data_IF_672984097961
#
_entry.id   IF_672984097961
#
_cell.length_a   1.000
_cell.length_b   1.000
_cell.length_c   1.000
_cell.angle_alpha   90.00
_cell.angle_beta   90.00
_cell.angle_gamma   90.00
#
_symmetry.space_group_name_H-M   'P 1'
#
loop_
_entity.id
_entity.type
_entity.pdbx_description
1 polymer ?
#
# COMPACT_ATOMS: atom_id res chain seq x y z
N UNK A 1 38.75 35.79 -65.08
CA UNK A 1 39.73 35.70 -65.50
C UNK A 1 40.56 34.24 -64.66
N UNK A 2 40.50 33.50 -65.39
CA UNK A 2 42.08 32.33 -65.52
C UNK A 2 41.42 31.22 -64.73
N UNK A 3 41.55 30.11 -64.88
CA UNK A 3 42.38 28.70 -65.83
C UNK A 3 42.53 27.73 -64.93
N UNK A 4 41.56 26.56 -65.65
CA UNK A 4 42.19 24.94 -65.23
C UNK A 4 43.28 24.97 -65.70
N UNK A 5 44.65 23.86 -65.27
CA UNK A 5 44.77 22.95 -65.55
C UNK A 5 44.37 21.64 -65.18
N UNK A 6 43.79 20.38 -65.60
CA UNK A 6 44.04 18.88 -65.37
C UNK A 6 45.07 18.22 -66.02
N UNK A 7 45.54 17.66 -65.25
CA UNK A 7 46.69 16.36 -65.79
C UNK A 7 46.31 15.03 -65.53
N UNK A 8 46.17 14.04 -65.92
CA UNK A 8 45.61 12.35 -66.37
C UNK A 8 46.56 11.95 -66.55
N UNK A 9 46.46 10.43 -65.63
CA UNK A 9 47.25 9.16 -66.15
C UNK A 9 47.11 8.40 -64.53
N UNK A 10 47.14 7.29 -64.55
CA UNK A 10 46.88 6.11 -65.24
C UNK A 10 47.17 5.06 -64.34
N UNK A 11 46.56 3.63 -64.36
CA UNK A 11 45.94 2.45 -63.61
C UNK A 11 47.63 1.93 -63.07
N UNK A 12 47.67 1.14 -62.67
CA UNK A 12 48.21 -0.08 -62.09
C UNK A 12 47.28 -1.32 -61.51
N UNK A 13 47.25 -2.18 -61.84
CA UNK A 13 46.02 -3.51 -60.69
C UNK A 13 46.99 -4.07 -59.90
N UNK A 14 46.81 -4.40 -58.76
CA UNK A 14 47.49 -5.32 -58.51
C UNK A 14 47.23 -6.22 -56.83
N UNK A 15 46.12 -7.40 -56.83
CA UNK A 15 46.28 -8.09 -55.64
C UNK A 15 45.08 -8.05 -54.21
N UNK A 16 44.08 -8.26 -55.23
CA UNK A 16 43.09 -9.44 -53.92
C UNK A 16 43.96 -9.80 -53.01
N UNK A 17 43.94 -9.58 -51.17
CA UNK A 17 44.08 -10.68 -50.01
C UNK A 17 42.54 -10.29 -49.51
N UNK A 18 41.90 -11.83 -49.59
CA UNK A 18 40.72 -11.87 -48.49
C UNK A 18 41.25 -11.04 -47.02
N UNK A 19 40.73 -9.97 -46.69
CA UNK A 19 40.19 -9.88 -45.29
C UNK A 19 38.86 -10.27 -44.66
N UNK A 20 38.85 -11.29 -44.22
CA UNK A 20 37.80 -12.44 -43.34
C UNK A 20 37.35 -10.78 -42.41
N UNK A 21 36.60 -10.49 -42.62
CA UNK A 21 35.69 -9.23 -41.55
C UNK A 21 35.57 -10.36 -40.59
N UNK A 22 35.90 -10.62 -39.09
CA UNK A 22 35.31 -11.16 -37.94
C UNK A 22 34.14 -10.27 -37.34
N UNK A 23 32.70 -10.19 -38.10
CA UNK A 23 31.84 -9.69 -37.28
C UNK A 23 32.01 -10.25 -35.66
N UNK A 24 32.30 -9.54 -34.88
CA UNK A 24 32.16 -9.74 -33.39
C UNK A 24 30.91 -9.55 -32.92
N UNK A 25 29.98 -10.51 -33.13
CA UNK A 25 28.45 -9.75 -32.41
C UNK A 25 29.09 -9.24 -30.59
N UNK A 26 28.98 -7.89 -30.48
CA UNK A 26 29.09 -7.76 -28.83
C UNK A 26 27.30 -8.11 -28.76
N UNK A 27 26.88 -9.16 -27.85
CA UNK A 27 25.87 -9.58 -27.25
C UNK A 27 25.74 -8.36 -26.14
N UNK A 28 24.89 -7.42 -26.52
CA UNK A 28 24.52 -6.45 -25.33
C UNK A 28 23.40 -7.39 -24.63
N UNK A 29 23.93 -7.93 -23.61
CA UNK A 29 23.10 -8.33 -21.82
C UNK A 29 22.44 -7.36 -21.93
N UNK A 30 20.86 -6.94 -22.28
CA UNK A 30 20.85 -6.00 -21.44
C UNK A 30 21.05 -5.91 -19.34
N UNK A 31 21.50 -4.44 -19.26
CA UNK A 31 21.95 -4.78 -17.64
C UNK A 31 20.32 -4.73 -16.53
N UNK A 32 20.98 -6.09 -16.42
CA UNK A 32 19.72 -6.26 -15.49
C UNK A 32 19.39 -5.47 -14.34
N UNK A 33 18.41 -4.65 -14.06
CA UNK A 33 18.47 -3.92 -12.79
C UNK A 33 18.75 -4.78 -11.31
N UNK A 34 19.42 -4.64 -10.64
CA UNK A 34 19.55 -5.53 -9.74
C UNK A 34 19.13 -5.30 -8.54
N UNK A 35 17.74 -6.06 -8.86
CA UNK A 35 16.81 -6.08 -7.94
C UNK A 35 17.23 -6.07 -6.23
N UNK A 36 17.12 -5.38 -5.34
CA UNK A 36 18.02 -5.91 -3.72
C UNK A 36 17.40 -6.97 -3.14
N UNK A 37 19.01 -8.12 -3.35
CA UNK A 37 19.14 -9.27 -2.74
C UNK A 37 17.81 -9.67 -2.15
N UNK A 38 16.38 -10.23 -2.35
CA UNK A 38 15.36 -10.22 -1.49
C UNK A 38 15.80 -11.96 -0.59
N UNK A 39 15.86 -11.13 0.71
CA UNK A 39 16.27 -12.28 1.73
C UNK A 39 15.05 -12.92 2.42
N UNK A 40 14.19 -13.64 1.02
CA UNK A 40 12.84 -14.56 1.94
C UNK A 40 13.46 -15.55 2.82
N UNK A 41 14.51 -15.89 3.14
CA UNK A 41 15.20 -16.90 3.86
C UNK A 41 15.37 -16.80 4.82
N UNK A 42 15.31 -15.40 5.39
CA UNK A 42 15.02 -14.55 6.79
C UNK A 42 13.56 -14.35 7.19
N UNK A 43 12.74 -14.53 6.41
CA UNK A 43 11.42 -14.20 6.96
C UNK A 43 11.04 -15.26 7.58
N UNK A 44 10.63 -15.18 8.92
CA UNK A 44 10.38 -15.63 9.84
C UNK A 44 8.65 -15.96 10.10
N UNK A 45 7.87 -17.10 10.04
CA UNK A 45 6.66 -17.61 9.67
C UNK A 45 6.44 -18.74 10.63
N UNK A 46 5.36 -18.57 11.14
CA UNK A 46 4.64 -20.24 12.05
C UNK A 46 4.71 -21.27 11.03
N UNK A 47 5.13 -22.28 11.73
CA UNK A 47 4.77 -23.36 10.90
C UNK A 47 4.01 -24.10 9.61
N UNK A 48 4.23 -24.67 9.12
CA UNK A 48 3.29 -24.68 8.24
C UNK A 48 3.06 -23.51 7.13
N UNK A 49 3.34 -22.31 7.37
CA UNK A 49 3.49 -21.15 6.72
C UNK A 49 4.81 -21.16 5.50
N UNK A 50 4.67 -20.35 4.27
CA UNK A 50 5.57 -20.21 3.86
C UNK A 50 5.88 -18.76 2.69
N UNK A 51 6.87 -18.25 2.42
CA UNK A 51 6.37 -16.89 1.60
C UNK A 51 7.09 -16.96 0.41
N UNK A 52 6.56 -16.57 -0.64
CA UNK A 52 7.05 -16.70 -2.39
C UNK A 52 7.08 -15.06 -2.64
N UNK A 53 7.55 -14.79 -3.88
CA UNK A 53 7.17 -13.92 -4.63
C UNK A 53 6.18 -13.86 -6.07
N UNK A 54 5.32 -13.24 -5.44
CA UNK A 54 3.86 -13.40 -6.10
C UNK A 54 4.40 -12.50 -7.67
N UNK A 55 4.95 -10.80 -7.69
CA UNK A 55 4.99 -10.62 -8.31
C UNK A 55 6.48 -9.41 -7.97
N UNK A 56 6.96 -9.24 -9.35
CA UNK A 56 8.09 -8.70 -9.09
C UNK A 56 7.86 -6.96 -9.89
N UNK A 57 8.93 -6.19 -9.63
CA UNK A 57 8.84 -4.77 -10.44
C UNK A 57 7.37 -3.82 -10.48
N UNK A 58 6.94 -4.13 -9.11
CA UNK A 58 5.62 -3.59 -8.68
C UNK A 58 5.93 -2.16 -8.35
N UNK A 59 6.42 -0.82 -8.38
CA UNK A 59 7.13 -0.18 -8.12
C UNK A 59 6.64 0.70 -6.93
N UNK A 60 7.01 0.86 -6.13
CA UNK A 60 6.48 1.45 -4.89
C UNK A 60 5.20 1.18 -4.42
N UNK A 61 4.58 -0.37 -4.47
CA UNK A 61 3.49 -0.96 -4.06
C UNK A 61 3.06 -0.84 -2.97
N UNK A 62 1.82 0.09 -2.98
CA UNK A 62 0.95 0.49 -1.73
C UNK A 62 -0.63 -0.55 -1.58
N UNK A 63 -1.73 -0.20 -1.58
CA UNK A 63 -3.19 -0.13 -1.38
C UNK A 63 -3.07 -1.51 -2.10
N UNK A 64 -3.67 -2.43 -2.65
CA UNK A 64 -3.92 -4.01 -3.20
C UNK A 64 -5.29 -3.82 -3.18
N UNK A 65 -5.97 -4.26 -4.37
CA UNK A 65 -7.13 -5.18 -4.54
C UNK A 65 -7.27 -5.88 -6.02
N UNK A 66 -8.20 -6.73 -5.73
CA UNK A 66 -8.39 -7.87 -7.11
C UNK A 66 -9.56 -7.05 -7.51
N UNK A 67 -9.59 -7.30 -8.37
CA UNK A 67 -10.85 -7.30 -9.72
C UNK A 67 -11.32 -8.34 -10.02
N UNK A 68 -12.79 -7.98 -10.85
CA UNK A 68 -13.61 -9.54 -10.88
C UNK A 68 -12.76 -10.69 -11.74
N UNK A 69 -12.17 -10.45 -12.30
CA UNK A 69 -11.73 -11.48 -13.45
C UNK A 69 -10.18 -11.86 -13.02
N UNK A 70 -9.81 -11.40 -11.46
CA UNK A 70 -8.47 -11.83 -11.05
C UNK A 70 -7.42 -10.99 -11.17
N UNK A 71 -7.52 -9.98 -11.47
CA UNK A 71 -6.47 -8.65 -11.79
C UNK A 71 -6.05 -8.25 -10.06
N UNK A 72 -5.18 -8.28 -10.05
CA UNK A 72 -4.87 -7.76 -9.10
C UNK A 72 -4.52 -5.73 -9.16
N UNK A 73 -4.67 -5.00 -9.03
CA UNK A 73 -4.46 -3.21 -8.91
C UNK A 73 -3.75 -3.34 -7.83
N UNK A 74 -2.45 -2.62 -7.70
CA UNK A 74 -1.54 -1.68 -6.82
C UNK A 74 -2.19 -0.37 -7.03
N UNK A 75 -1.89 0.75 -5.96
CA UNK A 75 -1.45 1.66 -5.73
C UNK A 75 -0.61 2.51 -5.48
N UNK A 76 0.28 3.17 -5.97
CA UNK A 76 2.01 3.71 -5.37
C UNK A 76 1.40 5.31 -4.70
N UNK A 77 2.69 5.43 -3.95
CA UNK A 77 2.94 6.29 -3.09
C UNK A 77 3.91 7.62 -3.98
N UNK A 78 4.96 7.63 -3.90
CA UNK A 78 5.92 8.24 -4.81
C UNK A 78 5.93 8.23 -6.07
N UNK A 79 5.56 7.02 -6.53
CA UNK A 79 6.33 6.55 -7.88
C UNK A 79 5.07 7.19 -8.55
N UNK A 80 4.08 7.49 -8.22
CA UNK A 80 2.96 7.79 -8.97
C UNK A 80 2.16 7.36 -10.01
N UNK A 81 2.69 6.20 -9.60
CA UNK A 81 2.02 4.93 -10.71
C UNK A 81 0.59 4.21 -10.27
N UNK A 82 0.07 3.59 -11.14
CA UNK A 82 -0.95 2.73 -10.52
C UNK A 82 -0.74 1.35 -11.75
N UNK A 83 -0.27 -0.07 -11.22
CA UNK A 83 -0.21 -1.14 -11.94
C UNK A 83 -1.34 -2.28 -11.81
N UNK A 84 -1.49 -3.02 -12.97
CA UNK A 84 -2.04 -4.17 -12.98
C UNK A 84 -1.39 -5.56 -13.27
N UNK A 85 -1.62 -6.17 -12.35
CA UNK A 85 -0.70 -7.53 -12.24
C UNK A 85 -0.96 -8.81 -12.23
N UNK A 86 -1.16 -9.73 -13.32
CA UNK A 86 -2.08 -10.89 -14.08
C UNK A 86 -1.00 -11.75 -13.62
N UNK A 87 -1.86 -12.98 -13.56
CA UNK A 87 -1.10 -14.45 -13.13
C UNK A 87 -2.02 -14.83 -14.63
N UNK A 88 -1.79 -15.29 -15.54
CA UNK A 88 -2.36 -15.69 -17.01
C UNK A 88 -2.50 -17.77 -16.56
N UNK A 89 -1.22 -17.91 -16.01
CA UNK A 89 -1.27 -19.55 -16.30
C UNK A 89 -1.96 -20.19 -14.80
N UNK A 90 -2.50 -19.30 -13.35
CA UNK A 90 -2.25 -19.63 -12.36
C UNK A 90 -1.51 -20.98 -11.47
N UNK A 91 -0.40 -20.28 -11.75
CA UNK A 91 1.00 -20.87 -11.17
C UNK A 91 1.03 -20.33 -9.96
N UNK A 92 0.07 -18.99 -9.40
CA UNK A 92 0.58 -18.52 -8.68
C UNK A 92 1.86 -17.37 -8.21
N UNK A 93 2.59 -17.27 -9.43
CA UNK A 93 3.30 -15.75 -10.00
C UNK A 93 3.02 -15.78 -11.28
N UNK A 94 2.89 -13.87 -10.77
CA UNK A 94 2.16 -13.23 -11.91
C UNK A 94 3.69 -12.71 -12.89
N UNK A 95 3.21 -12.79 -14.47
CA UNK A 95 3.93 -13.25 -15.66
C UNK A 95 4.06 -11.69 -15.87
N UNK A 96 2.89 -10.85 -15.82
CA UNK A 96 2.63 -9.59 -16.15
C UNK A 96 2.14 -8.50 -15.20
N UNK A 97 3.51 -7.67 -15.01
CA UNK A 97 3.15 -6.48 -14.06
C UNK A 97 3.02 -5.12 -15.54
N UNK A 98 1.89 -4.47 -15.24
CA UNK A 98 1.55 -3.51 -16.42
C UNK A 98 1.35 -2.43 -15.66
N UNK A 99 2.05 -0.87 -16.39
CA UNK A 99 1.53 0.11 -15.93
C UNK A 99 0.34 0.61 -16.85
N UNK A 100 -0.67 0.77 -15.92
CA UNK A 100 -1.95 1.51 -15.84
C UNK A 100 -2.23 3.14 -16.67
N UNK A 101 -1.70 3.84 -15.60
CA UNK A 101 -1.18 5.28 -15.31
C UNK A 101 -0.15 5.72 -14.44
N UNK A 102 0.72 6.89 -14.74
CA UNK A 102 1.60 7.54 -14.19
C UNK A 102 1.23 8.75 -13.93
N UNK A 103 2.03 9.60 -13.30
CA UNK A 103 2.14 10.95 -13.19
C UNK A 103 1.18 11.20 -12.21
N UNK A 104 0.62 10.24 -11.48
CA UNK A 104 -0.96 10.16 -10.84
C UNK A 104 -0.22 11.29 -9.16
N UNK A 105 -0.82 11.92 -8.51
CA UNK A 105 -0.33 12.60 -7.32
C UNK A 105 -0.41 11.19 -5.96
N UNK A 106 0.58 10.75 -5.87
CA UNK A 106 -0.10 9.96 -4.51
C UNK A 106 -0.54 8.39 -4.42
N UNK A 107 -0.87 8.27 -5.53
CA UNK A 107 -2.43 7.16 -5.86
C UNK A 107 -1.87 6.22 -5.04
N UNK A 108 -1.84 5.84 -4.19
CA UNK A 108 -1.39 4.85 -2.77
C UNK A 108 -3.15 3.59 -2.60
N UNK A 109 -4.08 4.77 -2.82
CA UNK A 109 -5.63 4.13 -2.30
C UNK A 109 -5.98 3.54 -4.03
N UNK A 110 -6.73 2.18 -3.74
CA UNK A 110 -7.22 1.44 -4.82
C UNK A 110 -8.70 1.15 -4.19
N UNK A 111 -9.58 0.68 -4.92
CA UNK A 111 -10.85 -0.05 -4.80
C UNK A 111 -11.59 -0.55 -6.03
N UNK A 112 -11.97 -1.38 -5.90
CA UNK A 112 -13.09 -1.93 -7.28
C UNK A 112 -14.45 -2.41 -6.77
N UNK A 113 -15.23 -1.99 -7.48
CA UNK A 113 -16.46 -2.14 -7.70
C UNK A 113 -17.01 -2.02 -9.27
N UNK A 114 -18.03 -3.24 -9.66
CA UNK A 114 -18.81 -3.09 -10.78
C UNK A 114 -18.19 -3.04 -11.77
N UNK A 115 -16.57 -3.49 -12.08
CA UNK A 115 -15.83 -3.71 -13.37
C UNK A 115 -15.02 -2.34 -13.43
N UNK A 116 -15.09 -1.51 -12.31
CA UNK A 116 -14.51 -0.06 -12.34
C UNK A 116 -13.46 -0.50 -11.23
N UNK A 117 -12.49 0.39 -11.35
CA UNK A 117 -11.49 0.71 -10.17
C UNK A 117 -11.37 2.07 -10.03
N UNK A 118 -11.21 2.31 -8.83
CA UNK A 118 -11.66 3.42 -8.13
C UNK A 118 -10.19 4.06 -7.52
N UNK A 119 -9.23 4.73 -7.86
CA UNK A 119 -7.60 5.83 -7.29
C UNK A 119 -7.86 6.22 -6.19
N UNK A 120 -7.17 6.63 -5.34
CA UNK A 120 -7.42 7.76 -4.12
C UNK A 120 -5.92 8.48 -4.74
N UNK A 121 -6.09 9.54 -5.16
CA UNK A 121 -5.28 10.97 -5.22
C UNK A 121 -5.15 11.45 -4.26
N UNK A 122 -3.94 12.79 -3.66
CA UNK A 122 -4.37 13.26 -2.56
C UNK A 122 -5.39 14.32 -2.33
N UNK A 123 -5.67 14.97 -3.92
CA UNK A 123 -7.03 15.62 -3.97
C UNK A 123 -8.20 15.42 -4.54
N UNK A 124 -8.14 14.04 -4.89
CA UNK A 124 -9.41 13.70 -6.01
C UNK A 124 -9.26 12.02 -5.52
N UNK A 125 -10.46 11.91 -6.25
CA UNK A 125 -10.57 10.17 -6.20
C UNK A 125 -10.94 10.38 -8.04
N UNK A 126 -10.07 9.16 -8.44
CA UNK A 126 -10.13 9.08 -9.70
C UNK A 126 -10.80 7.53 -10.13
N UNK A 127 -11.70 7.69 -11.15
CA UNK A 127 -12.44 6.25 -11.88
C UNK A 127 -11.91 5.48 -13.31
N UNK A 128 -11.34 4.57 -13.05
CA UNK A 128 -11.08 3.81 -14.26
C UNK A 128 -12.47 2.64 -14.97
N UNK A 129 -13.47 2.88 -15.58
CA UNK A 129 -14.55 1.98 -15.91
C UNK A 129 -14.09 0.78 -16.86
N UNK A 130 -14.34 -0.21 -16.61
CA UNK A 130 -14.19 -1.44 -17.28
C UNK A 130 -13.06 -1.46 -17.57
N UNK A 131 -11.82 -1.45 -16.62
CA UNK A 131 -10.25 -1.90 -16.44
C UNK A 131 -10.01 -2.88 -17.12
N UNK A 132 -10.48 -4.29 -16.59
CA UNK A 132 -10.02 -4.86 -16.43
C UNK A 132 -10.60 -5.79 -18.25
N UNK A 133 -11.05 -5.42 -19.08
CA UNK A 133 -11.00 -5.50 -20.56
C UNK A 133 -10.38 -4.81 -21.16
N UNK A 134 -9.98 -3.45 -20.98
CA UNK A 134 -8.73 -2.77 -21.55
C UNK A 134 -7.67 -2.64 -20.94
N UNK A 135 -6.80 -3.57 -20.32
CA UNK A 135 -5.35 -3.21 -19.33
C UNK A 135 -4.28 -3.26 -20.83
N UNK A 136 -4.68 -3.07 -21.83
CA UNK A 136 -3.51 -2.94 -23.31
C UNK A 136 -3.74 -1.77 -23.51
N UNK A 137 -4.99 -1.26 -22.96
CA UNK A 137 -5.25 0.34 -23.25
C UNK A 137 -6.52 1.28 -22.26
N UNK A 138 -5.97 1.24 -21.24
CA UNK A 138 -6.41 1.64 -20.16
C UNK A 138 -7.02 3.22 -20.40
N UNK A 139 -8.61 3.53 -20.03
CA UNK A 139 -9.51 4.45 -20.43
C UNK A 139 -8.91 5.61 -19.85
N UNK A 140 -9.15 6.76 -20.32
CA UNK A 140 -9.07 8.43 -19.64
C UNK A 140 -9.61 8.27 -18.39
N UNK A 141 -9.63 8.46 -17.06
CA UNK A 141 -9.90 8.55 -15.45
C UNK A 141 -11.09 9.11 -15.58
N UNK A 142 -12.16 8.44 -14.92
CA UNK A 142 -13.16 10.00 -15.05
C UNK A 142 -12.96 10.44 -13.11
N UNK A 143 -13.28 11.43 -13.33
CA UNK A 143 -12.93 12.39 -11.93
C UNK A 143 -14.78 12.11 -10.77
N UNK A 144 -14.38 11.49 -10.27
CA UNK A 144 -15.86 10.81 -9.55
C UNK A 144 -15.55 12.14 -8.33
N UNK A 145 -14.47 12.73 -7.66
CA UNK A 145 -14.76 13.86 -6.66
C UNK A 145 -13.12 14.79 -7.14
N UNK A 146 -13.26 15.73 -6.88
CA UNK A 146 -12.02 16.76 -6.66
C UNK A 146 -12.14 17.82 -5.64
N UNK A 147 -13.10 17.15 -4.59
CA UNK A 147 -13.24 18.26 -3.37
C UNK A 147 -12.36 17.49 -2.21
N UNK A 148 -11.60 16.68 -2.19
CA UNK A 148 -10.55 16.06 -0.94
C UNK A 148 -9.66 17.44 -1.14
N UNK A 149 -9.03 17.59 0.28
CA UNK A 149 -7.96 18.56 0.72
C UNK A 149 -6.77 18.03 -0.18
N UNK A 150 -6.13 18.94 -0.71
CA UNK A 150 -4.42 18.75 -1.67
C UNK A 150 -3.12 19.30 -0.62
N UNK A 151 -3.49 18.99 0.67
CA UNK A 151 -1.57 19.19 1.12
C UNK A 151 -1.47 17.52 1.04
N UNK A 152 0.10 17.26 0.51
CA UNK A 152 0.60 15.97 0.22
C UNK A 152 1.00 15.44 2.15
N UNK A 153 1.18 16.20 2.94
CA UNK A 153 1.80 15.57 4.17
C UNK A 153 0.36 14.85 4.60
N UNK A 154 0.47 13.63 5.14
CA UNK A 154 -0.59 12.64 5.34
C UNK A 154 -1.85 12.74 4.02
N UNK A 155 -1.28 13.13 2.74
CA UNK A 155 -2.28 13.01 1.90
C UNK A 155 -2.98 11.99 1.38
N UNK A 156 -2.00 10.95 0.91
CA UNK A 156 -1.84 9.84 0.07
C UNK A 156 -3.34 8.77 1.36
N UNK A 157 -4.01 8.31 0.15
CA UNK A 157 -5.91 7.52 0.63
C UNK A 157 -5.15 6.13 0.55
N UNK A 158 -5.66 5.51 1.57
CA UNK A 158 -6.81 4.51 1.43
C UNK A 158 -8.39 4.12 1.11
N UNK A 159 -8.47 3.39 0.48
CA UNK A 159 -9.67 3.32 -0.46
C UNK A 159 -10.32 1.93 0.44
N UNK A 160 -11.73 1.74 1.08
CA UNK A 160 -12.64 1.02 0.99
C UNK A 160 -14.11 0.53 0.84
N UNK A 161 -14.57 0.34 -0.20
CA UNK A 161 -16.46 0.33 0.11
C UNK A 161 -16.89 -0.28 0.82
N UNK A 162 -17.25 0.35 1.78
CA UNK A 162 -17.98 -0.59 3.19
C UNK A 162 -19.76 -0.91 2.50
N UNK A 163 -20.19 -1.83 3.58
CA UNK A 163 -21.12 -2.59 3.49
C UNK A 163 -22.83 -1.70 2.90
N UNK A 164 -22.59 -0.72 3.41
CA UNK A 164 -23.54 0.19 2.63
C UNK A 164 -23.30 0.73 1.35
N UNK A 165 -22.65 0.06 0.52
CA UNK A 165 -21.89 0.54 -0.61
C UNK A 165 -21.49 2.23 -0.63
N UNK A 166 -21.39 2.59 0.04
CA UNK A 166 -20.11 3.95 0.30
C UNK A 166 -18.82 3.73 0.41
N UNK A 167 -18.17 4.32 -0.30
CA UNK A 167 -16.49 4.57 -0.30
C UNK A 167 -16.16 5.24 0.88
N UNK A 168 -15.18 4.95 1.88
CA UNK A 168 -14.94 5.28 2.61
C UNK A 168 -13.04 5.76 2.56
N UNK A 169 -12.67 6.77 3.65
CA UNK A 169 -11.66 7.65 2.54
C UNK A 169 -11.12 8.40 3.90
N UNK A 170 -9.95 8.21 4.52
CA UNK A 170 -9.19 8.77 5.48
C UNK A 170 -8.74 9.90 4.67
N UNK A 171 -9.10 10.80 5.68
CA UNK A 171 -8.51 12.28 5.17
C UNK A 171 -7.46 12.56 6.54
N UNK A 172 -5.72 12.57 6.24
CA UNK A 172 -4.73 12.71 7.62
C UNK A 172 -4.94 14.02 7.68
N UNK A 173 -4.21 14.46 8.96
CA UNK A 173 -3.70 15.99 9.63
C UNK A 173 -2.71 16.11 8.36
N UNK A 174 -2.48 17.34 8.08
CA UNK A 174 -1.88 18.26 6.97
C UNK A 174 -0.22 18.39 7.36
N UNK A 175 0.13 17.94 8.72
CA UNK A 175 1.25 18.61 9.80
C UNK A 175 1.40 17.14 10.53
N UNK A 176 2.78 17.24 11.57
CA UNK A 176 2.64 16.44 12.53
C UNK A 176 1.96 16.01 13.34
N UNK A 177 1.08 17.24 14.08
CA UNK A 177 -0.05 17.41 14.81
C UNK A 177 -0.30 18.76 14.62
N UNK A 178 -2.05 18.64 13.98
CA UNK A 178 -2.81 19.89 13.91
C UNK A 178 -4.10 20.11 14.07
N UNK A 179 -4.92 21.09 14.39
CA UNK A 179 -6.09 21.55 14.35
C UNK A 179 -6.82 22.07 13.11
N UNK A 180 -7.02 21.52 11.85
CA UNK A 180 -7.36 22.03 10.82
C UNK A 180 -8.51 21.21 10.25
N UNK A 181 -9.61 22.54 9.94
CA UNK A 181 -10.59 22.20 9.41
C UNK A 181 -10.76 21.21 7.76
N UNK A 182 -11.44 19.93 8.40
CA UNK A 182 -11.36 19.21 6.64
C UNK A 182 -10.40 18.34 6.72
N UNK A 183 -9.55 18.63 7.86
CA UNK A 183 -8.34 16.85 7.95
C UNK A 183 -8.87 16.71 9.64
N UNK A 184 -8.32 15.08 9.62
CA UNK A 184 -8.29 14.65 10.85
C UNK A 184 -9.82 13.44 10.32
N UNK A 185 -10.04 13.02 9.83
CA UNK A 185 -11.48 12.49 9.50
C UNK A 185 -11.39 11.83 8.55
N UNK A 186 -12.20 10.71 8.88
CA UNK A 186 -12.47 9.24 7.70
C UNK A 186 -14.00 9.91 7.17
N UNK A 187 -13.77 9.63 5.65
CA UNK A 187 -15.42 10.52 5.13
C UNK A 187 -15.67 9.05 4.30
N UNK A 188 -16.95 9.06 4.05
CA UNK A 188 -17.32 8.28 3.14
C UNK A 188 -18.48 8.86 2.31
N UNK A 189 -18.27 8.36 0.87
CA UNK A 189 -19.31 8.97 -0.28
C UNK A 189 -20.06 8.19 -1.27
N UNK A 190 -21.13 8.05 -2.17
CA UNK A 190 -21.96 7.44 -2.49
C UNK A 190 -20.55 6.69 -4.06
N UNK A 191 -20.66 5.95 -4.69
CA UNK A 191 -19.79 5.79 -5.87
C UNK A 191 -18.98 6.71 -6.68
N UNK A 192 -20.91 7.66 -7.09
CA UNK A 192 -20.93 8.59 -7.73
C UNK A 192 -20.18 9.76 -7.44
N UNK A 193 -19.69 9.94 -6.25
CA UNK A 193 -19.03 10.74 -5.52
C UNK A 193 -20.17 11.59 -4.65
N UNK A 194 -21.30 11.63 -4.72
CA UNK A 194 -22.17 12.61 -4.40
C UNK A 194 -22.35 11.88 -3.04
N UNK A 195 -23.20 12.93 -2.10
CA UNK A 195 -23.42 12.82 -0.54
C UNK A 195 -21.95 12.47 0.51
N UNK A 196 -20.97 13.12 0.63
CA UNK A 196 -19.89 13.01 0.83
C UNK A 196 -20.62 13.66 2.30
N UNK A 197 -20.07 12.93 3.47
CA UNK A 197 -20.07 12.95 4.85
C UNK A 197 -18.70 12.39 5.76
N UNK A 198 -18.73 12.79 7.06
CA UNK A 198 -18.32 12.83 7.82
C UNK A 198 -18.62 11.66 8.59
N UNK A 199 -17.44 10.52 8.59
CA UNK A 199 -18.02 9.26 9.58
C UNK A 199 -17.31 8.94 10.28
N UNK A 200 -15.94 9.42 11.20
CA UNK A 200 -15.52 9.82 11.95
C UNK A 200 -14.43 10.82 12.30
N UNK A 201 -13.87 11.78 13.00
CA UNK A 201 -12.85 12.59 13.40
C UNK A 201 -12.09 12.20 14.31
N UNK A 202 -10.92 13.07 14.31
CA UNK A 202 -10.20 12.84 15.37
C UNK A 202 -8.85 11.60 15.08
N UNK A 203 -8.76 11.15 13.75
CA UNK A 203 -7.51 10.51 13.29
C UNK A 203 -6.63 11.47 12.71
N UNK A 204 -5.14 11.03 12.88
CA UNK A 204 -4.35 11.69 12.32
C UNK A 204 -3.76 11.13 11.24
N UNK A 205 -3.82 9.96 10.96
CA UNK A 205 -2.78 9.23 9.62
C UNK A 205 -3.09 7.78 9.27
N UNK A 206 -4.91 7.64 9.41
CA UNK A 206 -5.07 6.42 9.08
C UNK A 206 -4.80 5.68 7.66
N UNK A 207 -4.29 4.54 7.46
CA UNK A 207 -3.44 3.80 6.12
C UNK A 207 -4.23 2.65 6.07
N UNK A 208 -5.11 2.06 6.58
CA UNK A 208 -5.75 0.51 6.48
C UNK A 208 -7.27 0.96 7.16
N UNK A 209 -8.12 0.34 6.81
CA UNK A 209 -9.31 0.13 6.56
C UNK A 209 -10.06 -1.29 6.29
N UNK A 210 -10.54 -1.55 7.39
CA UNK A 210 -11.14 -2.98 6.52
C UNK A 210 -12.59 -3.11 7.50
N UNK A 211 -13.79 -4.14 7.11
CA UNK A 211 -14.88 -4.33 7.80
C UNK A 211 -14.98 -5.37 8.23
N UNK A 212 -15.25 -5.63 9.64
CA UNK A 212 -15.71 -6.71 10.22
C UNK A 212 -16.48 -7.96 9.60
N UNK A 213 -16.01 -9.38 8.93
CA UNK A 213 -17.35 -10.18 8.27
C UNK A 213 -18.55 -10.72 8.93
N UNK A 214 -18.72 -10.53 10.33
CA UNK A 214 -19.97 -10.57 11.02
C UNK A 214 -20.77 -9.29 11.30
N UNK A 215 -20.17 -8.66 11.28
CA UNK A 215 -20.91 -7.33 12.12
C UNK A 215 -21.32 -5.97 11.05
N UNK A 216 -20.38 -5.84 10.10
CA UNK A 216 -20.01 -4.92 8.99
C UNK A 216 -19.36 -3.65 9.78
N UNK A 217 -18.75 -3.91 10.49
CA UNK A 217 -18.43 -2.73 11.42
C UNK A 217 -16.50 -2.06 10.98
N UNK A 218 -16.42 -0.84 10.89
CA UNK A 218 -14.94 -0.12 10.78
C UNK A 218 -14.03 -0.75 11.41
N UNK A 219 -12.95 -0.93 11.14
CA UNK A 219 -11.42 -1.28 11.74
C UNK A 219 -10.48 -0.73 11.00
N UNK A 220 -9.84 0.48 11.66
CA UNK A 220 -8.91 1.08 11.56
C UNK A 220 -7.49 0.84 11.43
N UNK A 221 -6.29 1.01 11.12
CA UNK A 221 -5.21 1.52 11.94
C UNK A 221 -4.81 2.94 11.80
N UNK A 222 -3.86 3.34 12.61
CA UNK A 222 -3.27 4.70 12.79
C UNK A 222 -2.40 5.43 12.95
N UNK A 223 -1.60 5.47 12.64
CA UNK A 223 -0.16 6.33 12.88
C UNK A 223 -0.03 7.30 13.98
N UNK A 224 0.83 7.17 15.46
CA UNK A 224 0.86 7.71 16.45
C UNK A 224 1.81 9.20 15.94
N UNK A 225 1.80 10.33 16.79
CA UNK A 225 2.28 11.52 16.52
C UNK A 225 4.05 11.05 16.80
N UNK A 226 5.00 11.57 15.55
CA UNK A 226 5.90 11.66 15.45
C UNK A 226 7.15 12.85 17.02
N UNK A 227 8.54 12.08 17.18
CA UNK A 227 9.01 13.07 17.77
C UNK A 227 9.07 13.14 19.42
N UNK A 228 7.85 12.25 19.80
CA UNK A 228 7.72 12.02 21.59
C UNK A 228 8.74 11.24 21.75
N UNK A 229 9.77 10.76 21.22
CA UNK A 229 10.93 10.10 21.80
C UNK A 229 10.62 8.63 21.37
N UNK A 230 10.70 6.98 21.76
CA UNK A 230 11.10 5.92 21.50
C UNK A 230 9.49 5.21 21.58
N UNK A 231 9.35 5.48 22.66
CA UNK A 231 8.09 4.37 22.99
C UNK A 231 6.64 4.74 23.33
N UNK A 232 6.55 6.32 23.10
CA UNK A 232 5.14 6.81 22.87
C UNK A 232 5.21 7.81 21.47
N UNK A 233 3.62 7.96 21.60
CA UNK A 233 2.64 7.85 21.34
C UNK A 233 2.98 5.62 20.82
N UNK A 234 2.10 5.54 21.36
CA UNK A 234 1.68 3.77 20.40
C UNK A 234 0.96 4.09 19.51
N UNK A 235 0.94 3.35 18.31
CA UNK A 235 -0.06 3.29 17.26
C UNK A 235 -0.92 2.44 17.30
N UNK A 236 -2.00 2.72 16.42
CA UNK A 236 -3.62 2.18 17.38
C UNK A 236 -4.29 1.37 16.46
N UNK A 237 -5.08 0.01 16.79
CA UNK A 237 -6.03 -0.74 16.29
C UNK A 237 -7.26 0.14 17.03
N UNK A 238 -7.94 0.95 15.90
CA UNK A 238 -9.02 1.12 16.33
C UNK A 238 -10.54 0.59 15.53
N UNK A 239 -11.80 0.63 16.42
CA UNK A 239 -12.85 0.27 16.03
C UNK A 239 -14.10 0.98 15.97
N UNK A 240 -14.30 1.66 14.99
CA UNK A 240 -15.43 2.46 14.70
C UNK A 240 -17.22 1.32 14.54
N UNK A 241 -17.86 1.23 15.54
CA UNK A 241 -18.80 0.39 15.07
C UNK A 241 -20.32 1.39 14.22
N UNK A 242 -20.27 2.67 14.68
CA UNK A 242 -21.18 3.65 13.98
C UNK A 242 -20.35 5.16 13.68
N UNK A 243 -20.97 5.63 12.79
CA UNK A 243 -20.62 7.23 12.40
C UNK A 243 -20.74 7.93 13.63
N UNK A 244 -20.05 9.34 13.46
CA UNK A 244 -19.90 10.37 14.29
C UNK A 244 -18.95 10.15 15.52
N UNK A 245 -18.10 9.29 15.57
CA UNK A 245 -17.74 8.88 16.58
C UNK A 245 -15.54 9.94 16.95
N UNK A 246 -15.45 10.26 18.01
CA UNK A 246 -13.68 11.06 17.56
C UNK A 246 -13.10 10.03 18.51
N UNK A 247 -11.63 10.14 17.61
CA UNK A 247 -11.02 9.14 18.03
C UNK A 247 -8.96 10.05 19.08
N UNK A 248 -9.78 11.10 19.19
CA UNK A 248 -9.03 12.02 20.22
C UNK A 248 -8.02 13.29 19.35
N UNK A 249 -6.92 12.90 18.25
CA UNK A 249 -6.46 13.52 17.65
C UNK A 249 -7.33 15.01 17.36
N UNK A 250 -6.85 16.27 17.93
CA UNK A 250 -5.65 16.62 18.36
C UNK A 250 -5.33 16.22 19.52
N UNK A 251 -5.90 16.28 20.50
CA UNK A 251 -6.38 16.07 22.04
C UNK A 251 -5.75 15.59 22.89
N UNK A 252 -5.63 14.21 22.41
CA UNK A 252 -5.62 12.67 22.88
C UNK A 252 -4.77 11.73 22.12
N UNK A 253 -3.80 11.03 22.27
CA UNK A 253 -3.01 10.23 21.76
C UNK A 253 -3.23 8.71 22.37
N UNK A 254 -3.00 7.55 21.81
CA UNK A 254 -3.34 6.21 22.39
C UNK A 254 -4.61 6.02 23.48
N UNK A 255 -5.06 6.97 23.29
CA UNK A 255 -6.38 6.57 24.63
C UNK A 255 -6.39 7.25 25.73
N UNK A 256 -4.98 7.27 26.10
CA UNK A 256 -4.84 8.09 27.92
C UNK A 256 -3.82 9.09 27.98
N UNK A 257 -2.96 9.51 26.66
CA UNK A 257 -1.87 10.74 26.81
C UNK A 257 -2.48 11.90 26.20
N UNK A 258 -2.59 12.77 27.05
CA UNK A 258 -2.73 14.27 26.85
C UNK A 258 -1.90 14.85 25.61
N UNK A 259 -2.38 15.79 24.56
CA UNK A 259 -1.18 16.26 23.85
C UNK A 259 -0.68 17.67 24.98
N UNK A 260 0.10 17.60 24.84
CA UNK A 260 0.97 19.11 25.41
C UNK A 260 0.74 20.61 25.26
N UNK A 261 0.14 20.45 24.18
CA UNK A 261 -0.44 21.75 23.00
C UNK A 261 -1.93 21.50 23.39
N UNK A 262 -2.68 20.62 22.25
CA UNK A 262 -3.34 20.87 22.26
C UNK A 262 -4.51 20.19 23.31
N UNK A 263 -4.14 19.17 24.29
CA UNK A 263 -4.66 18.45 25.52
C UNK A 263 -5.13 19.51 26.25
N UNK A 264 -4.78 20.76 26.57
CA UNK A 264 -4.94 21.58 27.24
C UNK A 264 -6.71 22.17 28.01
N UNK A 265 -6.76 21.59 29.20
CA UNK A 265 -8.01 21.64 29.36
C UNK A 265 -9.14 20.42 28.83
N UNK A 266 -8.60 19.47 27.88
CA UNK A 266 -9.72 18.60 27.72
C UNK A 266 -9.13 17.22 28.89
N UNK A 267 -10.14 15.80 28.48
CA UNK A 267 -10.02 15.04 28.90
C UNK A 267 -9.70 13.78 27.92
N UNK A 268 -8.89 12.64 28.24
CA UNK A 268 -8.76 11.69 27.06
C UNK A 268 -10.23 10.81 26.80
N UNK A 269 -10.90 10.71 28.42
CA UNK A 269 -12.20 10.50 28.74
C UNK A 269 -13.31 10.83 27.87
N UNK A 270 -12.90 11.84 27.14
CA UNK A 270 -14.06 12.24 26.08
C UNK A 270 -14.41 12.25 24.76
N UNK A 271 -13.36 11.03 24.36
CA UNK A 271 -12.80 10.52 23.29
C UNK A 271 -12.61 8.71 23.86
N UNK A 272 -12.70 8.41 21.89
CA UNK A 272 -12.82 7.02 22.18
C UNK A 272 -11.48 6.46 21.81
N UNK A 273 -11.08 5.32 22.71
CA UNK A 273 -9.68 5.22 22.95
C UNK A 273 -9.66 3.97 21.58
N UNK A 274 -8.70 3.60 21.31
CA UNK A 274 -7.87 2.75 20.51
C UNK A 274 -8.80 1.09 21.21
N UNK A 275 -8.61 0.47 20.72
CA UNK A 275 -9.32 -0.98 20.81
C UNK A 275 -7.88 -2.35 21.33
N UNK A 276 -6.58 -1.13 20.98
CA UNK A 276 -5.46 -2.17 21.03
C UNK A 276 -4.62 -0.57 20.82
N UNK A 277 -3.08 -0.64 21.30
CA UNK A 277 -2.27 -0.07 21.28
C UNK A 277 -1.02 -0.45 20.58
N UNK A 278 -0.51 -0.66 19.51
CA UNK A 278 0.14 -1.34 18.69
C UNK A 278 1.69 -0.80 19.08
N UNK A 279 2.67 -1.17 18.21
CA UNK A 279 4.07 -0.55 18.60
C UNK A 279 4.39 0.45 18.56
N UNK A 280 4.87 1.35 19.25
CA UNK A 280 5.15 2.63 18.76
C UNK A 280 5.94 3.18 17.53
N UNK A 281 5.16 3.92 16.92
CA UNK A 281 6.24 4.56 15.47
C UNK A 281 6.57 3.21 14.27
N UNK A 282 5.79 2.12 14.54
CA UNK A 282 6.13 1.48 14.10
C UNK A 282 4.90 0.93 12.68
N UNK A 283 4.26 2.44 12.46
CA UNK A 283 3.67 2.76 11.28
C UNK A 283 3.05 1.39 10.44
N UNK A 284 1.57 1.45 11.70
CA UNK A 284 0.52 0.32 11.17
C UNK A 284 -0.47 1.01 10.49
N UNK A 285 -0.14 0.10 8.90
CA UNK A 285 -1.00 0.72 7.93
C UNK A 285 -1.69 -0.23 7.44
N UNK A 286 -1.83 -1.03 6.30
CA UNK A 286 -2.70 -1.93 5.46
C UNK A 286 -3.45 -3.42 6.56
N UNK A 287 -4.57 -3.55 6.39
CA UNK A 287 -4.97 -4.45 7.43
C UNK A 287 -5.82 -5.52 6.91
N UNK A 288 -6.65 -6.67 7.27
CA UNK A 288 -7.81 -7.34 6.47
C UNK A 288 -7.83 -8.40 7.13
N UNK A 289 -9.21 -8.78 7.63
CA UNK A 289 -10.45 -10.10 8.01
C UNK A 289 -9.36 -11.12 7.22
N UNK A 290 -9.03 -12.00 7.74
CA UNK A 290 -8.83 -13.40 7.04
C UNK A 290 -10.20 -14.13 7.24
N UNK A 291 -10.81 -13.88 5.72
CA UNK A 291 -11.60 -14.51 5.59
C UNK A 291 -11.46 -16.05 4.64
N UNK A 292 -10.56 -16.48 4.20
CA UNK A 292 -9.72 -17.75 3.35
C UNK A 292 -10.04 -18.38 4.34
N UNK A 293 -9.79 -19.78 3.20
CA UNK A 293 -10.14 -21.45 3.80
C UNK A 293 -8.43 -21.75 4.13
N UNK A 294 -7.51 -21.47 3.59
CA UNK A 294 -6.03 -22.13 3.26
C UNK A 294 -5.35 -22.35 4.34
N UNK A 295 -5.47 -21.02 5.12
CA UNK A 295 -4.55 -20.92 6.59
C UNK A 295 -5.43 -22.06 7.82
N UNK A 296 -4.83 -22.39 9.14
CA UNK A 296 -5.67 -22.91 9.91
C UNK A 296 -6.60 -22.51 10.72
N UNK A 297 -8.12 -23.42 10.88
CA UNK A 297 -9.30 -22.32 11.58
C UNK A 297 -8.85 -21.54 12.43
N UNK A 298 -8.08 -21.65 13.09
CA UNK A 298 -7.78 -20.71 13.93
C UNK A 298 -7.51 -19.38 13.68
N UNK A 299 -7.16 -18.87 12.38
CA UNK A 299 -7.13 -18.06 11.72
C UNK A 299 -8.28 -16.98 11.03
N UNK A 300 -9.44 -17.58 11.41
CA UNK A 300 -10.55 -17.24 10.64
C UNK A 300 -11.21 -16.18 11.44
N UNK A 301 -11.53 -15.16 10.73
CA UNK A 301 -11.96 -13.94 11.44
C UNK A 301 -11.08 -13.30 12.03
N UNK A 302 -9.44 -13.73 12.47
CA UNK A 302 -8.13 -12.68 12.80
C UNK A 302 -7.66 -11.70 11.82
N UNK A 303 -7.63 -10.81 12.66
CA UNK A 303 -7.42 -9.41 11.39
C UNK A 303 -5.43 -9.47 11.74
N UNK A 304 -4.98 -9.33 10.15
CA UNK A 304 -3.72 -9.31 9.99
C UNK A 304 -3.53 -7.75 9.64
N UNK A 305 -2.56 -7.37 10.29
CA UNK A 305 -1.66 -5.71 10.15
C UNK A 305 -0.87 -5.96 9.27
N UNK A 306 -0.23 -4.74 8.38
CA UNK A 306 1.26 -4.49 8.39
C UNK A 306 1.63 -3.60 9.42
N UNK A 307 2.67 -3.49 9.91
CA UNK A 307 3.89 -2.51 10.70
C UNK A 307 5.13 -2.24 9.28
N UNK A 308 4.76 -1.03 8.35
CA UNK A 308 5.78 -0.54 7.46
C UNK A 308 7.03 -0.42 8.09
N UNK A 309 7.56 0.06 9.50
CA UNK A 309 8.63 0.08 10.17
C UNK A 309 9.04 1.95 10.67
N UNK A 310 9.73 1.88 11.87
CA UNK A 310 9.60 3.22 11.97
C UNK A 310 10.75 3.67 11.44
N UNK A 311 10.78 4.88 11.18
CA UNK A 311 12.08 6.06 11.03
C UNK A 311 12.44 7.06 12.05
N UNK A 312 11.97 7.17 13.23
CA UNK A 312 12.44 8.09 14.34
C UNK A 312 12.44 7.30 15.71
N UNK A 313 13.07 5.92 15.40
CA UNK A 313 13.07 5.61 16.81
C UNK A 313 15.00 5.24 16.86
N UNK A 314 15.32 5.16 18.03
CA UNK A 314 17.15 4.80 18.24
C UNK A 314 16.54 3.33 17.89
N UNK A 315 15.85 2.78 17.89
CA UNK A 315 16.41 1.03 17.54
C UNK A 315 15.38 0.89 16.58
N UNK A 316 14.67 1.08 15.78
CA UNK A 316 13.30 0.33 14.61
C UNK A 316 12.83 -0.40 15.31
N UNK A 317 12.04 -0.61 14.94
CA UNK A 317 10.59 -1.34 15.43
C UNK A 317 9.49 -1.19 14.14
N UNK A 318 8.63 -2.07 14.00
CA UNK A 318 7.98 -3.10 12.88
C UNK A 318 8.38 -3.64 12.21
N UNK A 319 8.53 -3.88 10.67
CA UNK A 319 8.81 -3.79 9.67
C UNK A 319 7.95 -5.69 9.75
N UNK A 320 6.82 -5.97 9.94
CA UNK A 320 6.81 -7.25 9.99
C UNK A 320 5.36 -6.98 9.95
N UNK A 321 4.53 -8.46 9.95
CA UNK A 321 2.86 -8.21 10.23
C UNK A 321 2.15 -9.07 11.25
N UNK A 322 1.26 -8.35 11.62
CA UNK A 322 1.00 -8.98 12.95
C UNK A 322 -0.44 -9.97 12.22
N UNK A 323 -0.55 -10.61 13.69
CA UNK A 323 -2.35 -11.28 13.53
C UNK A 323 -2.63 -10.77 15.48
N UNK A 324 -4.03 -10.10 15.03
CA UNK A 324 -4.88 -10.00 16.36
C UNK A 324 -5.91 -10.61 16.03
N UNK A 325 -6.21 -10.89 17.18
CA UNK A 325 -7.34 -11.99 17.51
C UNK A 325 -8.59 -10.91 17.98
N UNK A 326 -9.40 -10.69 17.78
CA UNK A 326 -10.56 -9.74 17.93
C UNK A 326 -12.06 -10.35 17.77
N UNK A 327 -12.62 -9.77 19.10
CA UNK A 327 -14.04 -10.50 18.79
C UNK A 327 -14.85 -9.14 18.04
N UNK A 328 -16.18 -9.31 17.69
CA UNK A 328 -16.98 -8.48 17.05
C UNK A 328 -17.82 -7.40 18.05
N UNK A 329 -17.45 -7.38 18.66
CA UNK A 329 -17.89 -6.38 19.84
C UNK A 329 -16.52 -4.92 20.12
N UNK A 330 -15.61 -5.19 19.93
CA UNK A 330 -14.32 -4.53 19.58
C UNK A 330 -13.11 -5.19 20.71
N UNK A 331 -13.71 -6.40 20.77
CA UNK A 331 -12.28 -7.26 22.01
C UNK A 331 -11.48 -7.69 21.83
N UNK A 332 -9.95 -7.22 21.86
CA UNK A 332 -8.90 -7.83 21.70
C UNK A 332 -8.71 -8.77 22.65
N UNK A 333 -8.68 -10.45 22.09
CA UNK A 333 -7.94 -11.38 23.13
C UNK A 333 -6.54 -11.17 22.98
N UNK A 334 -6.23 -10.95 21.96
CA UNK A 334 -4.30 -11.20 21.68
C UNK A 334 -3.71 -10.63 20.30
N UNK A 335 -2.37 -10.28 20.67
CA UNK A 335 -1.76 -9.74 19.57
C UNK A 335 -0.39 -10.15 19.20
N UNK A 336 0.31 -10.68 17.96
CA UNK A 336 1.22 -11.24 17.89
C UNK A 336 1.78 -11.11 16.68
N UNK A 337 3.32 -11.32 16.73
CA UNK A 337 3.90 -11.37 15.40
C UNK A 337 3.68 -12.45 14.51
N UNK A 338 3.31 -12.22 13.48
CA UNK A 338 2.59 -13.64 12.28
C UNK A 338 3.94 -13.53 11.61
N UNK A 339 4.46 -12.65 10.61
CA UNK A 339 5.85 -12.50 9.85
C UNK A 339 6.56 -11.36 10.57
N UNK A 340 8.08 -11.91 10.63
CA UNK A 340 9.34 -10.80 10.39
C UNK A 340 10.33 -11.16 9.72
N UNK A 341 10.94 -10.07 9.83
CA UNK A 341 12.70 -10.69 8.93
C UNK A 341 12.89 -9.48 8.17
N UNK A 342 12.36 -8.65 7.87
CA UNK A 342 12.32 -7.67 7.06
C UNK A 342 13.43 -6.71 7.33
N UNK A 343 13.68 -6.59 8.35
CA UNK A 343 14.65 -5.72 9.18
C UNK A 343 15.85 -6.53 9.53
N UNK A 344 17.08 -6.52 9.30
CA UNK A 344 18.18 -7.12 9.70
C UNK A 344 18.96 -5.95 10.65
N UNK A 345 19.49 -6.19 11.71
CA UNK A 345 20.52 -5.35 11.85
C UNK A 345 20.36 -4.03 11.63
N UNK A 346 19.35 -3.32 12.05
CA UNK A 346 19.18 -1.71 11.65
C UNK A 346 18.54 -1.69 10.57
N UNK A 347 19.23 -2.48 9.25
CA UNK A 347 19.04 -2.61 7.92
C UNK A 347 17.77 -3.08 7.54
N UNK A 348 16.54 -2.20 6.64
CA UNK A 348 15.66 -2.60 5.98
C UNK A 348 15.74 -3.26 5.02
N UNK A 349 15.29 -4.29 4.29
CA UNK A 349 15.28 -4.88 2.82
C UNK A 349 14.15 -4.57 2.33
N UNK A 350 13.41 -4.83 3.12
CA UNK A 350 11.74 -4.79 2.37
C UNK A 350 10.62 -4.10 3.91
N UNK A 351 9.74 -3.18 3.51
CA UNK A 351 8.78 -3.13 3.89
C UNK A 351 7.27 -3.38 3.87
N UNK A 352 7.09 -4.37 4.64
CA UNK A 352 5.06 -4.78 4.11
C UNK A 352 4.36 -3.24 4.67
N UNK A 353 3.60 -3.43 3.61
CA UNK A 353 2.86 -2.09 3.71
C UNK A 353 1.23 -2.15 3.74
N UNK A 354 0.57 -3.27 2.71
CA UNK A 354 -0.68 -3.97 2.46
C UNK A 354 -0.94 -5.46 2.44
N UNK A 355 -2.05 -5.67 3.09
CA UNK A 355 -2.45 -7.11 2.90
C UNK A 355 -3.92 -7.21 2.18
N UNK A 356 -3.83 -8.70 1.03
CA UNK A 356 -5.24 -8.69 0.78
C UNK A 356 -5.22 -10.62 0.46
N UNK A 357 -6.64 -10.97 0.81
CA UNK A 357 -6.67 -12.13 0.75
C UNK A 357 -7.16 -12.97 -0.15
N UNK A 358 -6.39 -13.92 -0.96
CA UNK A 358 -7.17 -14.40 -2.37
C UNK A 358 -7.92 -15.16 -2.05
N UNK A 359 -8.22 -15.21 -3.17
CA UNK A 359 -9.84 -16.14 -3.52
C UNK A 359 -9.44 -17.68 -2.60
N UNK A 360 -8.35 -18.17 -3.15
CA UNK A 360 -8.12 -19.78 -2.56
C UNK A 360 -7.56 -19.49 -0.95
N UNK A 361 -7.35 -18.61 -0.45
CA UNK A 361 -7.30 -18.18 1.07
C UNK A 361 -5.71 -18.03 1.40
N UNK A 362 -4.66 -17.88 0.09
CA UNK A 362 -3.57 -17.35 0.66
C UNK A 362 -3.77 -15.61 0.37
N UNK A 363 -2.52 -15.10 1.17
CA UNK A 363 -2.39 -13.51 1.79
C UNK A 363 -1.55 -13.54 0.97
N UNK A 364 -2.08 -12.55 0.05
CA UNK A 364 -0.89 -10.98 -0.88
C UNK A 364 -0.01 -9.88 0.29
N UNK A 365 1.20 -9.83 0.46
CA UNK A 365 1.26 -8.59 0.74
C UNK A 365 2.58 -7.66 -0.12
N UNK A 366 1.83 -6.56 0.26
CA UNK A 366 2.67 -5.43 -0.69
C UNK A 366 4.07 -5.27 -0.23
N UNK A 367 4.88 -4.58 -0.63
CA UNK A 367 6.51 -3.97 -0.17
C UNK A 367 6.39 -2.80 -1.03
N UNK A 368 6.87 -1.66 -0.49
CA UNK A 368 6.95 -0.65 -1.31
C UNK A 368 8.44 -0.19 -1.44
N UNK A 369 9.13 -1.17 -0.62
CA UNK A 369 10.76 -0.86 -0.41
C UNK A 369 11.33 -2.28 -1.76
N UNK A 370 10.97 -3.38 -1.26
CA UNK A 370 11.37 -4.15 -2.23
C UNK A 370 10.76 -4.09 -3.44
N UNK A 371 9.89 -3.33 -4.04
CA UNK A 371 9.28 -3.42 -5.37
C UNK A 371 8.46 -4.55 -5.62
N UNK A 372 8.12 -5.19 -4.82
CA UNK A 372 7.62 -6.74 -5.29
C UNK A 372 6.19 -6.48 -4.04
N UNK A 373 5.29 -7.77 -4.31
CA UNK A 373 4.05 -8.44 -3.71
C UNK A 373 4.67 -10.12 -3.25
N UNK A 374 4.61 -10.15 -2.27
CA UNK A 374 4.74 -11.55 -2.01
C UNK A 374 3.32 -12.07 -1.37
N UNK A 375 3.81 -13.26 -1.53
CA UNK A 375 2.55 -14.30 -1.63
C UNK A 375 2.98 -15.45 0.12
N UNK A 376 1.62 -15.65 0.58
CA UNK A 376 2.36 -16.07 2.23
C UNK A 376 0.69 -17.57 2.04
N UNK A 377 1.41 -18.37 2.13
CA UNK A 377 0.56 -19.60 2.08
C UNK A 377 0.44 -21.03 2.90
N UNK A 378 -0.18 -21.57 3.23
CA UNK A 378 -0.02 -22.80 4.16
C UNK A 378 -0.20 -24.36 3.63
N UNK A 379 0.86 -24.75 3.87
CA UNK A 379 0.57 -26.12 3.66
C UNK A 379 0.60 -27.26 4.67
N UNK A 380 -0.53 -27.80 5.12
CA UNK A 380 -0.27 -28.98 5.81
C UNK A 380 0.25 -30.18 6.33
#
# INVERSE_FOLDING_TARGET
>A
MQRVPQVRSAATIAGMKNLKFMLLFLAIFPAGNSYADLQLNLIELPSGFSIEIYAEGVENARQMVRGDNGTIFAGSRRAGKLWAITDADGDQYAETVRLIDEDLKMPSGVEFLDGALYVGAVDRILRYDNIESLLDQPPEPVVVTDALPGKEHHGWKYLRFGPDGKLYIPVGVPCNICDEEGFGEIRRMNPDGSGMEIFAKGVRNSVGLAFHPENDQLWFTENGKDMMGDDIPADELNHAPQAGMHFGIPYCHQGDLLDEEFGKGKSCGDYTPPVAKLDPHAAALGLAFYTGEMFPSEYTNRLFITQHGSWNRTEKSGYQILVVDVQPDGTVLNQQVFAAGWLQNEKSWGRPNDVLVMPDGALLVSDDQANVIYRISYTK
#
